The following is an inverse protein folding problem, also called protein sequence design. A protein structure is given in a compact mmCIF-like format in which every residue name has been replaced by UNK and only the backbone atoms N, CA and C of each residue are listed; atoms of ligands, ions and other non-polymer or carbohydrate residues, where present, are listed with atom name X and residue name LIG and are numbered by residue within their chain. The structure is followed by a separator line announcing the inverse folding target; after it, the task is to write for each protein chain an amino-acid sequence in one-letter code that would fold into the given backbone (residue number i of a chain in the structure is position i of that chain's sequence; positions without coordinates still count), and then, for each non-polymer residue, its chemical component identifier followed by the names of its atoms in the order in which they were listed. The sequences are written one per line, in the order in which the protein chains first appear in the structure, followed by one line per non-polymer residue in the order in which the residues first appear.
data_IF_791850203224
#
_entry.id   IF_791850203224
#
_cell.length_a   1.000
_cell.length_b   1.000
_cell.length_c   1.000
_cell.angle_alpha   90.00
_cell.angle_beta   90.00
_cell.angle_gamma   90.00
#
_symmetry.space_group_name_H-M   'P 1'
#
loop_
_entity.id
_entity.type
_entity.pdbx_description
1 polymer ?
#
# COMPACT_ATOMS: atom_id res chain seq x y z
N UNK A 1 -20.59 -24.74 14.25
CA UNK A 1 -19.69 -24.33 13.94
C UNK A 1 -19.21 -23.29 12.40
N UNK A 2 -18.77 -22.00 13.36
CA UNK A 2 -18.22 -21.47 11.79
C UNK A 2 -17.04 -21.89 11.20
N UNK A 3 -16.54 -22.18 10.32
CA UNK A 3 -15.11 -22.30 9.88
C UNK A 3 -15.03 -21.00 10.13
N UNK A 4 -14.02 -20.45 11.05
CA UNK A 4 -13.48 -19.40 10.42
C UNK A 4 -12.45 -19.55 9.46
N UNK A 5 -12.80 -18.86 8.03
CA UNK A 5 -11.89 -18.46 6.96
C UNK A 5 -10.81 -17.83 7.84
N UNK A 6 -9.97 -18.94 7.70
CA UNK A 6 -7.86 -18.63 7.65
C UNK A 6 -7.84 -17.95 6.62
N UNK A 7 -7.85 -16.81 6.38
CA UNK A 7 -7.48 -15.71 5.38
C UNK A 7 -6.07 -15.52 5.90
N UNK A 8 -5.25 -15.89 4.71
CA UNK A 8 -3.75 -16.42 4.70
C UNK A 8 -3.34 -15.25 5.72
N UNK A 9 -2.58 -15.77 6.62
CA UNK A 9 -2.03 -15.04 7.40
C UNK A 9 -0.35 -14.49 6.46
N UNK A 10 -0.57 -13.42 6.80
CA UNK A 10 0.88 -12.61 5.62
C UNK A 10 1.91 -13.58 6.58
N UNK A 11 3.28 -12.74 6.05
CA UNK A 11 4.08 -13.05 6.19
C UNK A 11 4.71 -13.07 7.97
N UNK A 12 5.32 -13.58 9.07
CA UNK A 12 5.51 -13.15 10.45
C UNK A 12 7.00 -11.95 10.05
N UNK A 13 6.80 -11.23 10.63
CA UNK A 13 7.83 -10.09 10.54
C UNK A 13 9.40 -10.35 10.31
N UNK A 14 9.80 -11.79 10.76
CA UNK A 14 10.92 -11.94 10.16
C UNK A 14 10.93 -12.44 9.10
N UNK A 15 10.27 -13.49 8.59
CA UNK A 15 10.36 -13.40 6.98
C UNK A 15 10.11 -11.93 6.02
N UNK A 16 9.32 -11.34 6.19
CA UNK A 16 9.00 -9.85 6.28
C UNK A 16 9.72 -8.97 6.00
N UNK A 17 10.71 -8.93 7.27
CA UNK A 17 12.69 -8.31 7.20
C UNK A 17 13.15 -9.37 5.86
N UNK A 18 13.17 -10.50 6.23
CA UNK A 18 14.28 -10.85 4.93
C UNK A 18 13.11 -10.63 3.12
N UNK A 19 12.22 -10.75 3.13
CA UNK A 19 11.34 -10.32 1.81
C UNK A 19 11.77 -9.04 1.80
N UNK A 20 11.78 -7.99 2.95
CA UNK A 20 11.86 -6.62 2.33
C UNK A 20 13.50 -6.34 2.07
N UNK A 21 14.86 -6.86 2.54
CA UNK A 21 16.17 -6.89 2.47
C UNK A 21 16.69 -7.28 0.68
N UNK A 22 15.96 -8.44 0.57
CA UNK A 22 15.71 -8.72 -0.59
C UNK A 22 15.26 -8.13 -1.78
N UNK A 23 13.98 -7.23 -1.57
CA UNK A 23 13.95 -6.23 -2.44
C UNK A 23 14.58 -5.25 -2.59
N UNK A 24 14.90 -4.52 -1.46
CA UNK A 24 15.79 -3.17 -1.00
C UNK A 24 17.02 -3.29 -2.10
N UNK A 25 17.70 -4.43 -1.86
CA UNK A 25 18.71 -4.59 -2.55
C UNK A 25 18.60 -4.45 -4.14
N UNK A 26 17.33 -5.05 -4.59
CA UNK A 26 17.10 -4.88 -5.88
C UNK A 26 16.09 -3.77 -6.70
N UNK A 27 15.83 -3.17 -6.02
CA UNK A 27 15.47 -1.86 -6.23
C UNK A 27 15.93 -0.91 -7.15
N UNK A 28 15.88 -1.13 -8.00
CA UNK A 28 16.21 -0.38 -9.33
C UNK A 28 16.22 1.63 -9.41
N UNK A 29 17.50 2.10 -9.77
CA UNK A 29 17.80 3.53 -9.52
C UNK A 29 16.15 4.26 -9.74
N UNK A 30 15.88 5.61 -9.19
CA UNK A 30 14.76 5.96 -9.05
C UNK A 30 13.70 5.13 -8.47
N UNK A 31 13.57 4.35 -8.30
CA UNK A 31 12.70 3.18 -7.42
C UNK A 31 12.46 3.71 -6.29
N UNK A 32 11.15 3.78 -6.10
CA UNK A 32 10.02 4.56 -5.00
C UNK A 32 9.54 3.04 -4.22
N UNK A 33 9.60 2.86 -2.91
CA UNK A 33 8.70 1.65 -2.34
C UNK A 33 8.06 2.68 -1.11
N UNK A 34 7.14 2.73 -0.77
CA UNK A 34 6.11 2.83 -0.07
C UNK A 34 5.31 1.79 1.17
N UNK A 35 5.60 1.73 2.23
CA UNK A 35 4.76 0.41 3.03
C UNK A 35 4.30 1.10 4.34
N UNK A 36 2.80 0.96 4.21
CA UNK A 36 1.62 2.16 5.02
C UNK A 36 0.79 1.21 6.00
N UNK A 37 0.23 1.73 7.04
CA UNK A 37 -0.37 1.04 7.59
C UNK A 37 -1.92 2.47 7.94
N UNK A 38 -2.62 2.08 8.63
CA UNK A 38 -3.85 3.32 8.65
C UNK A 38 -3.21 4.16 9.80
N UNK A 39 -3.57 5.59 9.50
CA UNK A 39 -3.50 6.41 10.26
C UNK A 39 -2.24 6.98 9.96
N UNK A 40 -2.03 7.16 8.48
CA UNK A 40 -0.64 7.75 8.22
C UNK A 40 0.73 7.43 8.39
N UNK A 41 0.94 6.59 8.92
CA UNK A 41 1.93 5.06 9.32
C UNK A 41 2.72 4.94 8.33
N UNK A 42 3.97 4.78 7.98
CA UNK A 42 4.37 4.33 7.12
C UNK A 42 6.06 4.40 7.08
N UNK A 43 6.87 3.48 6.37
CA UNK A 43 7.76 3.76 5.86
C UNK A 43 8.18 3.90 4.52
N UNK A 44 8.77 4.88 3.94
CA UNK A 44 9.36 4.50 2.22
C UNK A 44 10.67 4.84 2.26
N UNK A 45 10.63 4.07 0.99
CA UNK A 45 12.30 4.25 0.60
C UNK A 45 12.47 4.92 -0.70
N UNK A 46 13.28 5.71 -0.94
CA UNK A 46 14.05 6.16 -2.08
C UNK A 46 15.61 5.49 -2.93
N UNK A 47 15.36 4.73 -3.81
CA UNK A 47 16.70 4.15 -4.58
C UNK A 47 17.00 5.24 -5.22
N UNK A 48 18.26 5.39 -4.91
CA UNK A 48 19.43 6.21 -6.20
C UNK A 48 20.43 5.16 -6.37
N UNK A 49 21.62 5.80 -7.28
CA UNK A 49 22.39 4.82 -7.63
C UNK A 49 23.12 4.36 -6.74
N UNK A 50 23.97 5.08 -5.75
CA UNK A 50 25.06 4.61 -4.55
C UNK A 50 24.65 3.83 -3.44
N UNK A 51 23.08 4.29 -3.62
CA UNK A 51 22.60 4.64 -1.75
C UNK A 51 21.14 4.15 -1.91
N UNK A 52 20.03 4.12 -0.84
CA UNK A 52 18.94 3.94 -0.25
C UNK A 52 18.88 5.12 0.66
N UNK A 53 17.70 5.97 0.49
CA UNK A 53 17.16 6.91 1.61
C UNK A 53 16.05 6.23 2.10
N UNK A 54 16.10 5.71 3.55
CA UNK A 54 14.96 5.49 4.26
C UNK A 54 14.11 6.77 4.76
N UNK A 55 12.87 6.74 4.93
CA UNK A 55 12.09 7.75 5.06
C UNK A 55 10.80 6.52 6.34
N UNK A 56 10.49 7.26 7.69
CA UNK A 56 9.60 6.75 8.71
C UNK A 56 8.45 8.63 8.64
N UNK A 57 7.12 7.90 8.98
CA UNK A 57 6.21 9.22 9.09
C UNK A 57 6.93 9.88 10.87
N UNK A 58 6.49 11.21 10.49
CA UNK A 58 6.66 12.01 11.48
C UNK A 58 4.96 12.48 12.63
N UNK A 59 5.17 12.57 13.60
CA UNK A 59 4.34 13.06 14.48
C UNK A 59 3.24 13.85 13.62
N UNK A 60 3.89 14.58 12.99
CA UNK A 60 3.37 16.10 11.76
C UNK A 60 2.09 15.38 11.48
N UNK A 61 2.80 13.94 11.05
CA UNK A 61 1.65 13.42 9.72
C UNK A 61 0.55 12.17 10.34
N UNK A 62 0.96 11.86 11.02
CA UNK A 62 0.13 10.61 11.95
C UNK A 62 -0.94 11.30 12.55
N UNK A 63 -2.13 10.32 12.54
CA UNK A 63 -3.73 10.60 13.33
C UNK A 63 -3.08 11.01 15.03
N UNK A 64 -4.30 11.77 15.22
CA UNK A 64 -3.59 11.71 16.97
C UNK A 64 -3.86 10.54 17.57
N UNK A 65 -4.28 9.61 17.26
CA UNK A 65 -4.12 8.24 17.95
C UNK A 65 -2.78 6.99 17.72
N UNK A 66 -2.30 7.80 16.61
CA UNK A 66 -1.11 6.59 16.26
C UNK A 66 -0.30 7.58 16.57
N UNK A 67 -0.10 8.87 17.47
CA UNK A 67 1.06 9.89 17.56
C UNK A 67 2.11 8.73 18.55
N UNK A 68 3.22 9.14 18.07
CA UNK A 68 4.88 8.55 19.35
C UNK A 68 4.87 9.20 20.52
N UNK A 69 4.82 8.81 21.55
CA UNK A 69 5.79 9.18 22.66
C UNK A 69 7.41 9.19 22.40
N UNK A 70 7.70 10.05 22.88
CA UNK A 70 8.92 10.43 23.45
C UNK A 70 10.00 9.40 23.69
N UNK A 71 9.33 8.58 24.43
CA UNK A 71 10.31 7.30 24.23
C UNK A 71 10.35 6.03 22.38
N UNK A 72 9.24 6.45 22.20
CA UNK A 72 9.44 6.02 20.71
C UNK A 72 10.54 6.82 19.77
N UNK A 73 10.78 7.84 19.81
CA UNK A 73 11.17 8.75 19.42
C UNK A 73 12.78 8.73 19.54
N UNK A 74 13.18 8.49 20.60
CA UNK A 74 14.08 8.18 21.30
C UNK A 74 14.74 6.48 20.86
N UNK A 75 13.53 5.77 20.94
CA UNK A 75 14.09 4.47 20.03
C UNK A 75 14.19 4.63 18.82
N UNK A 76 13.61 5.46 17.66
CA UNK A 76 13.89 5.33 16.35
C UNK A 76 15.08 6.77 16.18
N UNK A 77 15.41 7.36 17.12
CA UNK A 77 16.95 8.11 17.10
C UNK A 77 18.35 7.06 17.76
N UNK A 78 18.02 6.18 18.96
CA UNK A 78 18.61 4.84 18.54
C UNK A 78 19.23 3.64 18.16
N UNK A 79 17.97 3.90 16.77
CA UNK A 79 18.17 2.98 15.70
C UNK A 79 18.62 3.68 14.61
N UNK A 80 19.44 5.06 14.80
CA UNK A 80 19.74 6.09 13.95
C UNK A 80 18.88 6.34 12.50
N UNK A 81 17.58 6.44 13.04
CA UNK A 81 17.13 7.77 12.75
C UNK A 81 17.24 8.92 12.68
N UNK A 82 17.04 9.81 12.15
CA UNK A 82 17.14 11.70 12.40
C UNK A 82 16.27 12.37 11.52
N UNK A 83 15.51 13.41 12.07
CA UNK A 83 14.97 14.79 11.76
C UNK A 83 16.44 15.35 10.55
N UNK A 84 16.19 15.14 9.40
CA UNK A 84 17.84 16.16 8.45
C UNK A 84 17.20 17.33 8.32
N UNK A 85 15.40 17.14 8.00
CA UNK A 85 15.38 18.84 7.36
C UNK A 85 14.19 19.34 8.42
N UNK A 86 14.49 20.21 8.92
CA UNK A 86 13.67 21.33 9.75
C UNK A 86 12.27 21.57 9.45
N UNK A 87 12.22 21.70 7.58
CA UNK A 87 10.73 21.62 6.99
C UNK A 87 10.09 20.11 6.52
N UNK A 88 10.51 19.14 6.63
CA UNK A 88 10.58 17.65 6.08
C UNK A 88 10.39 17.14 7.93
N UNK A 89 9.20 17.16 8.68
CA UNK A 89 9.19 16.48 10.18
C UNK A 89 9.43 15.15 10.23
N UNK A 90 9.20 14.37 9.15
CA UNK A 90 9.78 12.67 9.01
C UNK A 90 11.17 12.46 9.37
N UNK A 91 11.34 11.06 10.07
CA UNK A 91 12.49 10.52 10.20
C UNK A 91 13.34 10.00 8.86
N UNK A 92 14.50 10.47 8.44
CA UNK A 92 14.88 10.02 7.67
C UNK A 92 16.45 8.86 7.92
N UNK A 93 16.75 8.23 6.82
CA UNK A 93 18.20 7.42 7.00
C UNK A 93 18.27 6.95 5.89
N UNK A 94 19.76 7.68 5.38
CA UNK A 94 20.91 7.51 4.38
C UNK A 94 21.78 6.13 4.72
N UNK A 95 22.06 5.06 3.74
CA UNK A 95 22.61 4.13 3.79
C UNK A 95 23.43 3.44 2.31
N UNK A 96 24.55 2.79 2.01
CA UNK A 96 24.73 2.38 0.92
C UNK A 96 24.40 1.41 0.59
N UNK A 97 24.66 1.00 -0.66
CA UNK A 97 23.75 -0.35 -1.33
C UNK A 97 24.59 -1.72 -1.10
N UNK A 98 25.38 -1.38 -0.05
CA UNK A 98 26.15 -3.13 -0.14
C UNK A 98 25.50 -3.79 1.09
N UNK A 99 25.25 -5.10 1.02
CA UNK A 99 23.99 -5.90 1.03
C UNK A 99 23.55 -5.91 3.15
N UNK A 100 25.04 -5.22 3.82
CA UNK A 100 24.65 -5.52 4.83
C UNK A 100 23.90 -4.31 5.41
N UNK A 101 24.72 -3.09 4.68
CA UNK A 101 23.54 -2.26 4.76
C UNK A 101 22.31 -1.94 4.60
N UNK A 102 22.12 -2.41 3.48
CA UNK A 102 20.68 -2.55 3.01
C UNK A 102 19.88 -3.91 4.23
N UNK A 103 20.57 -4.79 4.32
CA UNK A 103 19.76 -5.49 5.92
C UNK A 103 19.58 -4.88 6.73
N UNK A 104 20.64 -3.92 7.32
CA UNK A 104 20.54 -3.82 8.62
C UNK A 104 18.77 -2.05 8.00
N UNK A 105 19.29 -1.59 7.15
CA UNK A 105 18.20 -0.97 6.66
C UNK A 105 16.20 -1.40 6.75
N UNK A 106 16.48 -2.73 6.50
CA UNK A 106 14.95 -3.40 6.31
C UNK A 106 14.99 -3.51 7.75
N UNK A 107 15.26 -4.42 8.71
CA UNK A 107 15.49 -4.59 9.87
C UNK A 107 15.46 -3.26 10.99
N UNK A 108 15.77 -1.75 10.68
CA UNK A 108 15.23 -0.91 11.22
C UNK A 108 13.86 -0.10 11.05
N UNK A 109 13.90 -0.65 9.09
CA UNK A 109 12.25 -0.35 9.20
C UNK A 109 11.33 -1.18 9.96
N UNK A 110 11.34 -2.45 9.82
CA UNK A 110 10.59 -3.58 10.83
C UNK A 110 10.42 -2.87 12.04
N UNK A 111 11.50 -2.41 12.78
CA UNK A 111 11.80 -2.35 13.96
C UNK A 111 10.94 -0.55 14.12
N UNK A 112 10.57 0.43 13.29
CA UNK A 112 10.11 1.34 12.97
C UNK A 112 8.93 0.66 13.25
N UNK A 113 8.30 -0.16 11.91
CA UNK A 113 7.02 -0.21 11.77
C UNK A 113 6.23 -0.68 13.33
N UNK A 114 6.78 -1.78 13.52
CA UNK A 114 6.58 -2.59 15.18
C UNK A 114 6.51 -1.80 16.51
N UNK A 115 7.30 -1.38 16.36
CA UNK A 115 7.40 -0.35 18.20
C UNK A 115 7.31 1.47 18.05
N UNK A 116 7.76 1.68 17.18
CA UNK A 116 6.93 3.45 17.34
C UNK A 116 5.77 3.38 16.36
N UNK A 117 5.39 3.19 15.48
CA UNK A 117 4.06 3.25 14.68
C UNK A 117 3.33 1.76 15.41
N UNK A 118 3.56 1.26 15.68
CA UNK A 118 2.55 0.45 16.40
C UNK A 118 1.97 -0.59 15.60
N UNK A 119 2.54 -1.13 14.49
CA UNK A 119 1.83 -1.51 13.72
C UNK A 119 1.93 -3.45 14.12
N UNK A 120 0.86 -3.89 14.21
CA UNK A 120 0.74 -5.49 14.88
C UNK A 120 1.38 -6.68 13.68
N UNK A 121 0.88 -6.35 12.75
CA UNK A 121 1.34 -7.29 12.12
C UNK A 121 1.73 -6.86 10.73
N UNK A 122 2.41 -7.70 9.60
CA UNK A 122 2.51 -6.96 8.31
C UNK A 122 1.50 -7.23 7.44
N UNK A 123 0.56 -8.19 7.62
CA UNK A 123 -1.35 -8.31 7.38
C UNK A 123 -1.77 -7.12 7.58
N UNK A 124 -1.02 -6.00 8.59
CA UNK A 124 -1.59 -4.47 8.73
C UNK A 124 -1.32 -3.89 7.41
N UNK A 125 0.05 -4.12 6.60
CA UNK A 125 0.31 -2.91 5.66
C UNK A 125 -0.23 -3.21 4.20
N UNK A 126 0.03 -2.00 3.62
CA UNK A 126 -0.27 -1.49 2.46
C UNK A 126 0.81 -1.78 1.87
N UNK A 127 0.73 -1.96 0.45
CA UNK A 127 2.58 -1.39 0.09
C UNK A 127 2.29 -1.11 -1.57
N UNK A 128 3.14 -0.31 -1.96
CA UNK A 128 3.18 0.12 -3.40
C UNK A 128 4.69 0.33 -3.39
N UNK A 129 4.87 0.47 -4.68
CA UNK A 129 6.09 0.75 -5.20
C UNK A 129 6.43 0.88 -7.17
N UNK A 130 7.05 2.59 -7.45
CA UNK A 130 6.83 2.73 -8.82
C UNK A 130 8.32 3.25 -9.32
N UNK A 131 9.01 3.21 -10.45
CA UNK A 131 9.84 3.94 -10.70
C UNK A 131 10.09 5.28 -11.73
N UNK A 132 10.92 6.41 -10.88
CA UNK A 132 10.23 7.67 -11.40
C UNK A 132 10.51 7.90 -12.79
N UNK A 133 10.70 8.40 -13.51
CA UNK A 133 11.14 8.35 -15.20
C UNK A 133 11.45 7.63 -16.17
N UNK A 134 10.37 6.02 -15.91
CA UNK A 134 10.54 5.17 -16.95
C UNK A 134 9.76 5.66 -18.22
N UNK A 135 9.15 6.89 -18.47
CA UNK A 135 8.32 6.97 -19.63
C UNK A 135 7.16 6.26 -20.30
N UNK A 136 7.08 4.92 -19.83
CA UNK A 136 5.97 4.12 -20.11
C UNK A 136 5.09 3.84 -19.52
N UNK A 137 3.97 4.71 -20.09
CA UNK A 137 2.55 3.95 -19.43
C UNK A 137 2.65 2.79 -19.01
N UNK A 138 2.77 2.28 -17.80
CA UNK A 138 2.86 0.74 -17.44
C UNK A 138 4.13 -0.12 -16.91
N UNK A 139 5.17 0.57 -16.97
CA UNK A 139 5.76 0.35 -16.35
C UNK A 139 6.29 -0.99 -15.20
N UNK A 140 7.21 -1.65 -15.32
CA UNK A 140 7.19 -3.00 -13.95
C UNK A 140 7.19 -1.76 -12.72
N UNK A 141 6.17 -1.59 -12.11
CA UNK A 141 6.29 -1.58 -10.85
C UNK A 141 7.42 -2.50 -9.89
N UNK A 142 7.54 -1.94 -8.85
CA UNK A 142 8.25 -2.65 -8.12
C UNK A 142 7.91 -3.96 -7.59
N UNK A 143 8.35 -5.23 -7.30
CA UNK A 143 7.56 -6.48 -7.75
C UNK A 143 7.39 -6.48 -6.11
N UNK A 144 6.35 -5.84 -5.06
CA UNK A 144 6.06 -5.82 -4.09
C UNK A 144 5.41 -7.26 -3.53
N UNK A 145 5.15 -8.07 -4.63
CA UNK A 145 4.21 -9.21 -4.18
C UNK A 145 5.47 -10.15 -3.52
N UNK A 146 7.32 -10.06 -3.63
CA UNK A 146 8.11 -10.59 -3.11
C UNK A 146 8.32 -10.20 -1.17
N UNK A 147 7.38 -9.18 -0.92
CA UNK A 147 7.25 -9.10 0.13
C UNK A 147 6.81 -9.83 1.43
N UNK A 148 5.76 -10.94 0.10
CA UNK A 148 4.77 -12.36 0.86
C UNK A 148 3.84 -12.12 1.94
N UNK A 149 3.18 -10.32 1.54
CA UNK A 149 2.03 -9.93 2.06
C UNK A 149 0.90 -10.23 1.47
N UNK A 150 0.87 -11.71 1.22
CA UNK A 150 -0.36 -11.63 -0.02
C UNK A 150 0.19 -11.24 -1.26
N UNK A 151 -0.99 -11.23 -2.45
CA UNK A 151 -1.09 -10.08 -3.45
C UNK A 151 -1.18 -9.10 -2.55
N UNK A 152 -0.48 -8.29 -2.76
CA UNK A 152 -0.66 -7.14 -1.29
C UNK A 152 -1.87 -6.45 -1.62
N UNK A 153 -1.96 -6.28 -0.20
CA UNK A 153 -3.38 -5.54 -0.08
C UNK A 153 -3.16 -4.18 -0.73
N UNK A 154 -4.29 -3.49 -1.65
CA UNK A 154 -4.08 -2.41 -2.25
C UNK A 154 -4.85 -1.41 -1.60
N UNK A 155 -3.97 -0.46 -0.98
CA UNK A 155 -4.22 0.67 -0.27
C UNK A 155 -5.69 0.87 -1.04
N UNK A 156 -6.32 1.70 0.09
CA UNK A 156 -7.35 2.68 -0.61
C UNK A 156 -7.07 3.04 -1.55
N UNK A 157 -6.14 4.42 -1.15
CA UNK A 157 -5.59 5.08 -2.21
C UNK A 157 -5.29 4.93 -3.74
N UNK A 158 -4.31 3.94 -3.70
CA UNK A 158 -4.00 3.23 -4.99
C UNK A 158 -5.05 2.26 -5.64
N UNK A 159 -6.16 2.05 -4.84
CA UNK A 159 -7.30 1.68 -5.64
C UNK A 159 -8.26 2.91 -6.61
N UNK A 160 -7.88 3.91 -5.29
CA UNK A 160 -8.42 5.17 -5.81
C UNK A 160 -8.09 5.91 -6.96
N UNK A 161 -6.82 5.26 -7.24
CA UNK A 161 -5.94 6.18 -8.66
C UNK A 161 -6.27 5.40 -9.63
N UNK A 162 -6.30 4.23 -9.12
CA UNK A 162 -6.81 2.85 -10.84
C UNK A 162 -7.85 3.80 -11.04
N UNK A 163 -8.95 3.84 -10.09
CA UNK A 163 -10.10 4.03 -10.64
C UNK A 163 -10.23 5.97 -10.82
N UNK A 164 -9.56 6.62 -10.58
CA UNK A 164 -9.43 7.88 -10.84
C UNK A 164 -8.86 8.20 -12.38
N UNK A 165 -7.93 7.30 -13.21
CA UNK A 165 -7.71 7.10 -14.10
C UNK A 165 -8.84 6.14 -15.37
N UNK A 166 -9.44 5.07 -14.63
CA UNK A 166 -10.23 4.81 -15.36
C UNK A 166 -11.40 5.54 -15.58
N UNK A 167 -12.32 6.29 -14.80
CA UNK A 167 -13.07 7.47 -15.28
C UNK A 167 -12.96 8.25 -16.01
N UNK A 168 -11.53 8.64 -16.12
CA UNK A 168 -11.08 10.07 -17.24
C UNK A 168 -10.67 9.51 -18.24
N UNK A 169 -10.31 7.64 -18.37
CA UNK A 169 -10.09 7.01 -19.78
C UNK A 169 -11.73 6.75 -20.13
N UNK A 170 -12.93 6.66 -19.79
CA UNK A 170 -13.95 6.35 -19.86
C UNK A 170 -14.70 7.41 -20.06
N UNK A 171 -14.07 8.56 -19.92
CA UNK A 171 -14.63 10.26 -20.17
C UNK A 171 -15.86 9.92 -18.80
N UNK A 172 -15.68 9.55 -17.93
CA UNK A 172 -16.95 9.82 -16.83
C UNK A 172 -17.02 10.69 -16.11
N UNK A 173 -18.04 11.62 -15.79
CA UNK A 173 -18.06 13.07 -15.27
C UNK A 173 -17.75 12.89 -13.89
N UNK A 174 -17.24 11.75 -12.83
CA UNK A 174 -16.99 11.66 -11.61
C UNK A 174 -15.80 11.75 -11.13
N UNK A 175 -15.38 12.28 -10.01
CA UNK A 175 -14.85 12.38 -9.30
C UNK A 175 -14.06 11.27 -8.39
N UNK A 176 -13.32 10.37 -8.67
CA UNK A 176 -12.84 9.33 -7.63
C UNK A 176 -12.61 9.34 -6.25
N UNK A 177 -12.79 11.13 -5.70
CA UNK A 177 -12.83 11.03 -4.67
C UNK A 177 -14.35 11.36 -4.12
N UNK A 178 -15.75 11.22 -4.78
CA UNK A 178 -16.65 11.63 -4.47
C UNK A 178 -17.81 9.85 -4.47
N UNK A 179 -16.36 8.94 -4.86
CA UNK A 179 -16.81 7.51 -4.75
C UNK A 179 -16.96 7.05 -3.40
N UNK A 180 -17.65 6.12 -2.76
CA UNK A 180 -17.64 5.59 -1.66
C UNK A 180 -16.88 4.40 -1.55
N UNK A 181 -15.99 4.18 -0.94
CA UNK A 181 -15.33 3.01 -0.84
C UNK A 181 -15.04 2.04 0.11
N UNK A 182 -15.25 1.04 0.09
CA UNK A 182 -15.83 -0.27 0.66
C UNK A 182 -14.69 -1.83 0.43
N UNK A 183 -13.95 -2.07 1.58
CA UNK A 183 -13.25 -3.04 1.65
C UNK A 183 -13.66 -4.24 1.53
N UNK A 184 -12.97 -4.93 0.47
CA UNK A 184 -13.55 -6.64 0.12
C UNK A 184 -12.49 -7.85 0.85
N UNK A 185 -12.96 -9.10 0.83
CA UNK A 185 -11.88 -9.73 0.99
C UNK A 185 -10.76 -9.59 0.29
N UNK A 186 -10.47 -9.42 -0.65
CA UNK A 186 -9.62 -9.51 -2.06
C UNK A 186 -9.17 -8.28 -2.99
N UNK A 187 -9.83 -6.78 -1.99
CA UNK A 187 -9.74 -5.57 -2.75
C UNK A 187 -10.59 -4.34 -1.93
N UNK A 188 -11.18 -4.01 -3.09
CA UNK A 188 -12.00 -2.18 -2.83
C UNK A 188 -13.25 -2.57 -4.02
N UNK A 189 -14.40 -2.02 -3.39
CA UNK A 189 -15.51 -1.90 -4.31
C UNK A 189 -15.46 -0.36 -3.85
N UNK A 190 -15.43 0.58 -5.27
CA UNK A 190 -15.94 2.33 -5.19
C UNK A 190 -17.53 2.51 -5.70
N UNK A 191 -18.26 3.00 -4.70
CA UNK A 191 -20.20 3.04 -5.21
C UNK A 191 -19.68 4.74 -5.56
N UNK A 192 -20.84 5.40 -6.85
CA UNK A 192 -21.50 6.65 -6.38
C UNK A 192 -22.16 6.23 -5.29
N UNK A 193 -22.63 7.05 -4.39
CA UNK A 193 -23.20 7.66 -3.56
C UNK A 193 -25.33 7.69 -4.40
N UNK A 194 -25.84 6.94 -3.68
CA UNK A 194 -27.49 6.61 -3.49
C UNK A 194 -28.01 7.07 -5.00
N UNK A 195 -28.06 6.42 -6.56
CA UNK A 195 -29.38 6.98 -7.71
C UNK A 195 -27.97 7.67 -8.38
N UNK A 196 -26.99 8.13 -8.16
CA UNK A 196 -26.10 9.07 -8.98
C UNK A 196 -26.42 10.51 -9.22
N UNK A 197 -27.20 10.81 -7.95
CA UNK A 197 -28.17 11.92 -8.09
C UNK A 197 -26.80 13.09 -7.61
N UNK A 198 -26.58 14.27 -8.40
CA UNK A 198 -25.72 14.82 -8.02
C UNK A 198 -24.41 14.89 -8.75
N UNK A 199 -24.58 13.42 -9.32
CA UNK A 199 -22.68 13.37 -10.15
C UNK A 199 -22.71 13.59 -11.83
N UNK A 200 -24.14 13.68 -12.29
CA UNK A 200 -24.54 13.98 -13.43
C UNK A 200 -24.50 12.26 -14.22
N UNK A 201 -24.36 10.90 -13.51
CA UNK A 201 -24.57 10.01 -13.76
C UNK A 201 -25.88 9.79 -14.26
N UNK A 202 -26.71 8.74 -15.08
CA UNK A 202 -27.57 7.93 -15.79
C UNK A 202 -27.78 7.00 -14.96
N UNK A 203 -26.89 6.30 -14.49
CA UNK A 203 -26.87 4.94 -14.11
C UNK A 203 -26.40 4.80 -12.93
N UNK A 204 -26.10 3.43 -12.00
CA UNK A 204 -25.24 3.39 -10.97
C UNK A 204 -24.30 3.25 -11.58
N UNK A 205 -22.98 3.19 -10.82
CA UNK A 205 -22.15 2.99 -11.08
C UNK A 205 -20.88 2.20 -9.70
N UNK A 206 -20.60 1.13 -9.81
CA UNK A 206 -20.10 -0.02 -9.22
C UNK A 206 -18.38 -0.54 -9.79
N UNK A 207 -17.30 0.47 -9.15
CA UNK A 207 -16.26 -0.22 -9.45
C UNK A 207 -15.50 -1.30 -8.77
N UNK A 208 -14.79 -2.25 -8.82
CA UNK A 208 -13.99 -3.24 -7.81
C UNK A 208 -12.84 -2.92 -8.49
N UNK A 209 -12.05 -2.96 -7.45
CA UNK A 209 -10.16 -3.33 -7.73
C UNK A 209 -9.91 -4.10 -7.14
N UNK A 210 -9.30 -5.03 -7.83
CA UNK A 210 -8.63 -6.24 -6.60
C UNK A 210 -7.27 -5.95 -6.06
N UNK A 211 -6.71 -6.71 -5.05
CA UNK A 211 -5.28 -6.41 -4.61
C UNK A 211 -4.23 -6.61 -5.03
N UNK A 212 -4.69 -7.27 -6.27
CA UNK A 212 -3.88 -7.74 -7.99
C UNK A 212 -3.83 -6.46 -8.75
N UNK A 213 -4.86 -5.66 -8.51
CA UNK A 213 -4.77 -4.12 -9.20
C UNK A 213 -5.75 -4.19 -10.91
N UNK A 214 -6.69 -5.52 -10.25
CA UNK A 214 -6.98 -5.62 -11.32
C UNK A 214 -8.95 -4.39 -11.16
N UNK A 215 -8.99 -3.72 -12.02
CA UNK A 215 -9.93 -2.85 -12.05
C UNK A 215 -11.31 -3.66 -13.10
N UNK A 216 -12.19 -3.86 -12.54
CA UNK A 216 -13.64 -4.60 -13.11
C UNK A 216 -15.09 -3.43 -12.70
N UNK A 217 -15.96 -2.93 -13.67
CA UNK A 217 -17.08 -2.58 -13.78
C UNK A 217 -17.91 -3.24 -13.52
N UNK A 218 -19.00 -3.21 -12.58
CA UNK A 218 -20.43 -3.43 -12.62
C UNK A 218 -21.17 -3.80 -13.81
N UNK A 219 -21.54 -4.75 -14.43
CA UNK A 219 -22.61 -4.38 -15.55
C UNK A 219 -23.73 -4.24 -14.63
N UNK A 220 -24.77 -3.21 -15.59
CA UNK A 220 -26.00 -2.90 -14.84
C UNK A 220 -27.03 -4.66 -15.12
N UNK A 221 -26.97 -5.40 -15.47
CA UNK A 221 -28.00 -6.59 -15.75
C UNK A 221 -27.52 -7.69 -14.25
N UNK A 222 -26.03 -7.05 -13.80
CA UNK A 222 -25.86 -8.23 -12.73
C UNK A 222 -26.17 -7.75 -11.61
N UNK A 223 -26.83 -8.49 -10.07
CA UNK A 223 -26.98 -7.74 -9.29
C UNK A 223 -25.50 -7.77 -8.75
N UNK A 224 -25.15 -6.65 -7.53
CA UNK A 224 -24.06 -6.31 -6.90
C UNK A 224 -23.36 -7.39 -6.32
N UNK A 225 -24.22 -7.96 -5.41
CA UNK A 225 -23.88 -9.61 -4.89
C UNK A 225 -23.44 -10.67 -5.44
N UNK A 226 -23.85 -11.11 -6.76
CA UNK A 226 -23.60 -12.33 -7.44
C UNK A 226 -21.97 -11.35 -8.09
N UNK A 227 -22.02 -10.41 -8.41
CA UNK A 227 -20.70 -9.91 -9.54
C UNK A 227 -19.79 -9.58 -8.51
N UNK A 228 -19.61 -9.11 -7.28
CA UNK A 228 -18.97 -9.24 -5.92
C UNK A 228 -18.05 -10.71 -5.81
N UNK A 229 -19.34 -11.92 -5.81
CA UNK A 229 -18.71 -12.80 -5.39
C UNK A 229 -17.68 -13.82 -6.54
N UNK A 230 -18.21 -13.40 -8.08
CA UNK A 230 -17.87 -13.62 -8.59
C UNK A 230 -16.45 -12.71 -9.10
N UNK A 231 -16.19 -11.83 -8.77
CA UNK A 231 -15.05 -10.81 -8.49
C UNK A 231 -13.72 -11.29 -7.90
N UNK A 232 -14.35 -11.95 -6.67
CA UNK A 232 -13.41 -12.34 -5.67
C UNK A 232 -12.79 -14.09 -5.82
N UNK A 233 -13.52 -14.79 -6.73
CA UNK A 233 -13.30 -15.83 -7.10
C UNK A 233 -12.61 -15.98 -8.33
N UNK A 234 -12.57 -14.49 -9.68
CA UNK A 234 -11.70 -14.43 -10.34
C UNK A 234 -10.05 -14.35 -9.58
N UNK A 235 -10.41 -13.73 -8.80
CA UNK A 235 -9.29 -12.89 -7.98
C UNK A 235 -8.50 -14.62 -7.44
N UNK A 236 -9.10 -15.17 -6.44
CA UNK A 236 -8.46 -16.46 -6.25
C UNK A 236 -7.85 -17.38 -7.47
N UNK A 237 -8.50 -17.54 -8.36
CA UNK A 237 -8.04 -18.16 -9.35
C UNK A 237 -6.72 -17.56 -10.04
N UNK A 238 -6.69 -16.07 -10.63
CA UNK A 238 -5.17 -15.73 -10.86
C UNK A 238 -4.29 -15.90 -9.78
N UNK A 239 -4.97 -16.29 -8.25
CA UNK A 239 -3.65 -15.56 -6.94
C UNK A 239 -4.26 -17.10 -6.38
N UNK A 240 -3.71 -18.44 -6.95
CA UNK A 240 -3.82 -19.42 -6.26
C UNK A 240 -3.10 -19.95 -5.14
N UNK A 241 -2.00 -18.89 -4.68
CA UNK A 241 -1.77 -19.09 -3.15
C UNK A 241 -1.65 -18.10 -2.39
N UNK A 242 -2.52 -17.29 -2.51
CA UNK A 242 -3.73 -16.43 -1.47
C UNK A 242 -4.87 -16.67 -0.94
#
# INVERSE_FOLDING_TARGET
MNPETDAPHGPGWAAFTDNLAALLADLAPNAKLIISATGNRYVQFAARHDELHGEVSGNAFLDASCGMTDADLGALAAAGWAQTDPDNPNWGRDVGRDEREVRLLAERAVEALRSPLRVESPSDLSVDGWVDGSGIDGDPGVDVARLGIGPGLISEFNARVIVHWYLRDQEIPVEAADLVACRLSTGWRFSAPEGGAGLGLGEPLDLYVSDDHVLESQPLEIAGSDFEEAFEDRYRQRNPSA
#
